data_IF_290964788938
#
_entry.id   IF_290964788938
#
_cell.length_a   1.000
_cell.length_b   1.000
_cell.length_c   1.000
_cell.angle_alpha   90.00
_cell.angle_beta   90.00
_cell.angle_gamma   90.00
#
_symmetry.space_group_name_H-M   'P 1'
#
loop_
_entity.id
_entity.type
_entity.pdbx_description
1 polymer ?
#
# COMPACT_ATOMS: atom_id res chain seq x y z
N UNK A 1 16.83 17.47 -20.30
CA UNK A 1 15.39 16.90 -20.27
C UNK A 1 15.05 16.49 -19.01
N UNK A 2 14.99 17.13 -17.98
CA UNK A 2 15.13 16.51 -16.55
C UNK A 2 13.74 15.29 -16.84
N UNK A 3 14.52 14.14 -16.24
CA UNK A 3 13.48 13.04 -16.59
C UNK A 3 11.87 13.45 -15.60
N UNK A 4 11.06 13.07 -16.39
CA UNK A 4 9.32 13.09 -15.62
C UNK A 4 9.48 12.33 -14.91
N UNK A 5 9.54 12.69 -13.09
CA UNK A 5 8.88 11.67 -11.88
C UNK A 5 7.92 11.16 -11.87
N UNK A 6 7.98 9.70 -12.37
CA UNK A 6 6.78 8.57 -12.25
C UNK A 6 5.77 8.58 -10.50
N UNK A 7 4.74 8.50 -10.85
CA UNK A 7 3.74 8.78 -9.87
C UNK A 7 2.94 7.77 -9.98
N UNK A 8 2.83 6.87 -9.23
CA UNK A 8 2.25 5.29 -8.93
C UNK A 8 1.36 5.07 -7.88
N UNK A 9 0.06 4.90 -8.46
CA UNK A 9 -0.67 3.94 -7.02
C UNK A 9 -0.58 2.74 -7.20
N UNK A 10 -1.16 1.73 -6.44
CA UNK A 10 -1.94 0.77 -6.35
C UNK A 10 -3.10 0.37 -5.21
N UNK A 11 -3.95 -0.16 -6.23
CA UNK A 11 -5.39 -0.29 -5.69
C UNK A 11 -5.27 -1.91 -5.66
N UNK A 12 -6.22 -2.05 -4.69
CA UNK A 12 -6.54 -4.08 -4.60
C UNK A 12 -7.21 -4.08 -3.38
N UNK A 13 -8.25 -4.75 -3.08
CA UNK A 13 -8.54 -5.24 -1.81
C UNK A 13 -8.26 -5.88 -0.93
N UNK A 14 -8.12 -6.06 0.75
CA UNK A 14 -7.31 -6.24 1.87
C UNK A 14 -7.08 -8.23 0.80
N UNK A 15 -5.70 -8.34 1.47
CA UNK A 15 -5.33 -9.84 0.94
C UNK A 15 -5.03 -10.10 -0.14
N UNK A 16 -5.32 -8.85 -1.55
CA UNK A 16 -4.86 -8.99 -2.72
C UNK A 16 -3.50 -8.94 -2.73
N UNK A 17 -2.06 -8.70 -1.76
CA UNK A 17 -1.28 -8.71 -2.25
C UNK A 17 -0.77 -7.57 -2.32
N UNK A 18 -1.73 -6.06 -2.74
CA UNK A 18 -0.93 -4.88 -3.33
C UNK A 18 0.49 -4.61 -1.69
N UNK A 19 0.69 -4.60 -0.88
CA UNK A 19 1.49 -4.69 0.18
C UNK A 19 3.18 -5.13 -0.32
N UNK A 20 3.14 -6.51 -0.54
CA UNK A 20 4.32 -7.64 -1.39
C UNK A 20 3.89 -6.86 -2.65
N UNK A 21 3.42 -6.63 -3.44
CA UNK A 21 3.98 -6.09 -4.68
C UNK A 21 4.65 -4.64 -4.59
N UNK A 22 4.30 -3.86 -3.94
CA UNK A 22 4.42 -2.08 -3.04
C UNK A 22 5.97 -2.30 -2.81
N UNK A 23 6.48 -3.59 -1.96
CA UNK A 23 7.89 -3.62 -1.75
C UNK A 23 8.76 -3.56 -2.58
N UNK A 24 8.30 -5.04 -3.49
CA UNK A 24 8.80 -5.52 -4.76
C UNK A 24 9.32 -4.26 -6.18
N UNK A 25 8.44 -3.62 -6.52
CA UNK A 25 7.99 -2.30 -7.17
C UNK A 25 9.43 -1.62 -6.33
N UNK A 26 9.00 -0.87 -5.24
CA UNK A 26 9.74 0.03 -4.39
C UNK A 26 11.69 -0.86 -4.59
N UNK A 27 11.82 -1.66 -4.37
CA UNK A 27 13.15 -2.17 -4.13
C UNK A 27 13.82 -2.38 -5.53
N UNK A 28 12.90 -3.24 -6.68
CA UNK A 28 13.26 -2.89 -8.11
C UNK A 28 13.19 -2.00 -8.63
N UNK A 29 12.78 -0.74 -8.50
CA UNK A 29 12.91 0.88 -9.35
C UNK A 29 13.30 1.64 -8.71
N UNK A 30 13.08 1.52 -6.94
CA UNK A 30 13.60 2.78 -6.58
C UNK A 30 12.60 3.93 -6.11
N UNK A 31 11.73 3.39 -5.86
CA UNK A 31 9.99 4.26 -5.89
C UNK A 31 10.68 4.09 -4.19
N UNK A 32 10.02 5.47 -3.82
CA UNK A 32 9.32 6.05 -2.21
C UNK A 32 7.97 4.95 -2.47
N UNK A 33 7.80 4.08 -1.58
CA UNK A 33 6.58 3.59 -1.31
C UNK A 33 5.86 4.20 -0.06
N UNK A 34 5.05 4.81 -0.11
CA UNK A 34 3.71 5.60 1.02
C UNK A 34 2.59 4.73 1.03
N UNK A 35 2.80 4.12 2.69
CA UNK A 35 1.42 3.59 3.00
C UNK A 35 0.57 4.59 3.92
N UNK A 36 -0.63 4.73 3.34
CA UNK A 36 -1.62 5.82 4.49
C UNK A 36 -1.42 4.87 5.74
N UNK A 37 -1.56 3.39 5.85
CA UNK A 37 -1.79 2.69 7.14
C UNK A 37 -0.76 3.12 7.95
N UNK A 38 0.52 3.26 7.12
CA UNK A 38 2.11 3.09 8.05
C UNK A 38 2.29 4.61 8.40
N UNK A 39 1.82 5.64 7.09
CA UNK A 39 1.75 7.01 8.12
C UNK A 39 0.83 7.26 9.11
N UNK A 40 -0.47 7.17 9.37
CA UNK A 40 -1.40 6.89 10.18
C UNK A 40 -0.58 6.34 11.44
N UNK A 41 -0.16 5.44 11.81
CA UNK A 41 0.49 4.85 12.74
C UNK A 41 1.90 5.60 13.03
N UNK A 42 2.59 5.89 12.04
CA UNK A 42 3.73 7.19 12.41
C UNK A 42 3.60 8.05 13.10
N UNK A 43 2.41 8.83 12.55
CA UNK A 43 1.63 9.86 13.08
C UNK A 43 1.23 9.81 14.71
N UNK A 44 0.40 8.78 14.51
CA UNK A 44 -0.03 8.02 16.62
C UNK A 44 1.27 8.17 16.75
N UNK A 45 2.23 7.54 16.73
CA UNK A 45 3.30 7.41 17.42
C UNK A 45 3.91 8.28 17.98
N UNK A 46 4.45 9.08 17.27
CA UNK A 46 4.68 10.63 17.08
C UNK A 46 3.97 11.61 17.63
N UNK A 47 2.92 11.46 18.31
CA UNK A 47 2.09 12.39 18.55
C UNK A 47 1.77 13.62 17.75
N UNK A 48 1.56 13.41 16.75
CA UNK A 48 1.51 14.91 15.91
C UNK A 48 0.20 15.06 15.63
N UNK A 49 0.03 16.51 15.86
CA UNK A 49 -1.61 16.84 15.31
C UNK A 49 -2.59 15.96 15.04
N UNK A 50 -2.01 15.46 14.17
CA UNK A 50 -2.99 14.30 12.36
C UNK A 50 -3.09 12.82 13.47
N UNK A 51 -1.87 13.26 14.40
CA UNK A 51 -1.89 11.28 15.02
C UNK A 51 -2.90 11.39 15.92
N UNK A 52 -2.75 12.26 17.19
CA UNK A 52 -3.66 12.40 18.11
C UNK A 52 -5.18 12.66 17.51
N UNK A 53 -5.33 13.34 16.53
CA UNK A 53 -6.95 13.48 15.89
C UNK A 53 -7.26 11.92 15.50
N UNK A 54 -6.41 11.17 14.44
CA UNK A 54 -6.86 9.72 14.55
C UNK A 54 -7.05 8.94 15.49
N UNK A 55 -5.72 8.73 16.26
CA UNK A 55 -5.89 7.83 17.75
C UNK A 55 -7.26 8.10 18.25
N UNK A 56 -8.04 9.51 18.66
CA UNK A 56 -9.08 9.62 19.22
C UNK A 56 -10.43 9.07 18.13
N UNK A 57 -10.23 8.57 17.32
CA UNK A 57 -11.48 7.91 16.30
C UNK A 57 -11.19 6.23 16.56
N UNK A 58 -9.75 5.76 16.56
CA UNK A 58 -8.95 4.72 16.90
C UNK A 58 -9.88 4.14 17.99
N UNK A 59 -9.89 4.47 18.90
CA UNK A 59 -9.59 4.48 20.61
C UNK A 59 -11.76 4.47 20.63
N UNK A 60 -12.34 5.34 19.79
CA UNK A 60 -13.63 5.05 20.25
C UNK A 60 -13.87 3.78 19.22
N UNK A 61 -13.37 3.13 18.48
CA UNK A 61 -13.70 1.94 17.39
C UNK A 61 -14.04 2.36 16.55
N UNK A 62 -14.20 3.98 15.76
CA UNK A 62 -14.60 4.51 14.68
C UNK A 62 -13.36 4.48 13.78
N UNK A 63 -13.87 4.78 12.35
CA UNK A 63 -13.82 4.70 10.91
C UNK A 63 -12.35 6.36 11.06
N UNK A 64 -11.54 6.29 11.06
CA UNK A 64 -10.46 7.42 10.64
C UNK A 64 -11.03 8.16 9.80
N UNK A 65 -11.67 9.37 9.61
CA UNK A 65 -12.58 10.23 8.61
C UNK A 65 -11.54 10.73 7.20
N UNK A 66 -12.04 10.18 6.00
CA UNK A 66 -11.43 10.09 5.03
C UNK A 66 -10.84 11.80 4.74
N UNK A 67 -11.36 13.10 5.11
CA UNK A 67 -10.73 14.14 5.08
C UNK A 67 -8.96 13.88 5.74
N UNK A 68 -9.17 13.70 7.01
CA UNK A 68 -8.12 13.57 8.08
C UNK A 68 -6.75 12.66 7.47
N UNK A 69 -7.24 11.56 6.54
CA UNK A 69 -6.35 10.61 5.84
C UNK A 69 -5.68 11.22 4.43
N UNK A 70 -6.69 12.22 4.11
CA UNK A 70 -6.23 12.84 2.76
C UNK A 70 -5.10 14.18 3.29
N UNK A 71 -5.68 14.81 4.50
CA UNK A 71 -4.78 15.93 5.49
C UNK A 71 -3.41 15.40 5.05
N UNK A 72 -2.85 13.81 5.69
CA UNK A 72 -1.97 13.41 6.12
C UNK A 72 -0.89 13.00 5.04
N UNK A 73 -2.00 12.53 4.12
CA UNK A 73 -1.20 11.67 2.39
C UNK A 73 -0.49 13.21 1.87
N UNK A 74 -1.12 14.61 2.14
CA UNK A 74 -1.32 15.50 0.91
C UNK A 74 -0.06 16.11 1.65
N UNK A 75 0.44 16.16 3.12
CA UNK A 75 1.45 16.74 3.60
C UNK A 75 2.88 15.80 3.44
N UNK A 76 2.80 14.61 3.22
CA UNK A 76 3.58 13.54 2.72
C UNK A 76 4.28 13.81 1.63
N UNK A 77 3.03 13.64 0.95
CA UNK A 77 3.81 13.98 -0.69
C UNK A 77 4.51 15.52 -0.98
N UNK A 78 4.30 15.99 -0.12
CA UNK A 78 5.00 17.75 -0.26
C UNK A 78 5.87 17.86 -0.53
N UNK A 79 6.66 16.94 0.55
CA UNK A 79 8.00 16.54 1.44
C UNK A 79 9.05 16.06 0.48
N UNK A 80 8.43 15.45 -0.53
CA UNK A 80 8.96 14.29 -1.45
C UNK A 80 8.51 14.67 -3.25
N UNK A 81 8.24 16.05 -3.46
CA UNK A 81 7.97 16.44 -4.93
C UNK A 81 9.17 16.04 -5.44
N UNK A 82 10.18 15.55 -5.08
CA UNK A 82 11.58 15.37 -6.45
C UNK A 82 12.01 14.26 -6.53
N UNK A 83 10.97 13.20 -5.78
CA UNK A 83 11.27 11.87 -6.07
C UNK A 83 10.08 10.93 -6.90
N UNK A 84 10.82 9.99 -7.09
CA UNK A 84 9.82 8.79 -7.60
C UNK A 84 9.02 8.01 -6.56
N UNK A 85 7.50 7.99 -6.56
CA UNK A 85 7.06 7.53 -5.44
C UNK A 85 5.71 6.67 -5.94
N UNK A 86 5.41 5.61 -5.01
CA UNK A 86 4.30 4.53 -4.92
C UNK A 86 3.36 5.05 -3.81
N UNK A 87 2.21 5.03 -4.16
CA UNK A 87 1.34 5.03 -3.14
C UNK A 87 0.55 3.78 -2.98
N UNK A 88 0.28 2.93 -1.62
CA UNK A 88 -0.30 2.08 -1.15
C UNK A 88 -1.48 2.46 -0.50
N UNK A 89 -2.65 2.04 -1.18
CA UNK A 89 -3.99 1.77 -0.09
C UNK A 89 -4.66 3.55 -0.44
N UNK A 90 -3.97 4.70 -0.89
CA UNK A 90 -4.64 5.90 -0.81
C UNK A 90 -4.76 6.28 -2.30
N UNK A 91 -5.38 6.52 -3.23
CA UNK A 91 -6.77 7.13 -3.06
C UNK A 91 -7.46 5.64 -2.55
N UNK A 92 -8.55 6.00 -1.65
CA UNK A 92 -9.88 4.77 -1.06
C UNK A 92 -10.74 5.34 -1.62
N UNK A 93 -11.38 6.80 -1.61
CA UNK A 93 -12.57 7.20 -2.16
C UNK A 93 -11.99 8.20 -2.99
N UNK A 94 -13.65 8.34 -3.64
CA UNK A 94 -13.41 9.78 -5.31
C UNK A 94 -12.90 10.82 -4.75
N UNK A 95 -13.08 11.51 -3.33
CA UNK A 95 -12.81 12.58 -2.80
C UNK A 95 -11.13 12.66 -2.83
N UNK A 96 -10.69 11.71 -1.73
CA UNK A 96 -9.72 11.66 -2.17
C UNK A 96 -8.38 11.27 -3.42
N UNK A 97 -9.36 10.65 -4.52
CA UNK A 97 -8.96 10.99 -5.52
C UNK A 97 -8.90 12.25 -6.45
N UNK A 98 -9.53 13.08 -6.00
CA UNK A 98 -9.97 14.34 -6.52
C UNK A 98 -8.79 15.06 -5.78
N UNK A 99 -8.85 15.02 -4.73
CA UNK A 99 -7.66 15.98 -3.95
C UNK A 99 -6.54 15.64 -4.41
N UNK A 100 -5.90 14.22 -4.85
CA UNK A 100 -4.43 13.80 -4.85
C UNK A 100 -4.12 14.61 -6.61
N UNK A 101 -5.47 14.74 -7.55
CA UNK A 101 -5.12 14.72 -8.64
C UNK A 101 -5.21 17.03 -8.91
N UNK A 102 -5.43 17.32 -8.04
CA UNK A 102 -4.78 18.53 -7.81
C UNK A 102 -3.56 19.23 -7.35
N UNK A 103 -3.20 17.95 -7.00
CA UNK A 103 -1.88 17.93 -6.44
C UNK A 103 -0.50 17.70 -7.41
N UNK A 104 -1.10 16.68 -8.21
CA UNK A 104 -0.41 15.94 -9.32
C UNK A 104 -0.65 15.14 -9.98
N UNK A 105 -0.57 15.15 -11.56
CA UNK A 105 -1.11 13.98 -12.80
C UNK A 105 -0.20 12.81 -11.94
N UNK A 106 -1.65 11.89 -12.42
CA UNK A 106 -0.81 10.48 -11.79
C UNK A 106 -0.70 9.60 -13.61
N UNK A 107 0.74 9.38 -13.40
CA UNK A 107 1.25 8.43 -14.43
C UNK A 107 0.88 6.62 -14.88
N UNK A 108 0.67 5.93 -13.92
CA UNK A 108 0.05 4.59 -13.61
C UNK A 108 -1.09 4.22 -12.07
N UNK A 109 -2.01 3.66 -12.34
CA UNK A 109 -2.54 3.17 -11.61
C UNK A 109 -2.63 1.56 -11.69
N UNK A 110 -2.33 0.93 -10.79
CA UNK A 110 -1.90 -0.48 -10.91
C UNK A 110 -3.23 -1.14 -9.83
N UNK A 111 -4.21 -2.13 -10.35
CA UNK A 111 -5.48 -2.58 -9.89
C UNK A 111 -5.15 -4.19 -9.88
N UNK A 112 -5.24 -4.51 -8.48
CA UNK A 112 -4.90 -6.20 -8.46
C UNK A 112 -6.48 -6.50 -8.16
N UNK A 113 -6.97 -7.16 -9.30
CA UNK A 113 -8.40 -7.91 -9.22
C UNK A 113 -8.35 -9.17 -9.03
N UNK A 114 -8.40 -9.69 -7.67
CA UNK A 114 -8.18 -11.34 -7.20
C UNK A 114 -9.37 -11.78 -7.11
N UNK A 115 -9.70 -13.06 -7.45
CA UNK A 115 -10.98 -13.57 -6.65
C UNK A 115 -11.40 -13.62 -5.22
N UNK A 116 -12.50 -13.48 -4.62
CA UNK A 116 -12.89 -13.34 -3.69
C UNK A 116 -12.42 -14.31 -2.61
N UNK A 117 -12.71 -15.71 -3.37
CA UNK A 117 -12.36 -16.71 -2.96
C UNK A 117 -10.83 -16.86 -2.43
N UNK A 118 -9.85 -16.27 -3.36
CA UNK A 118 -8.43 -16.33 -2.97
C UNK A 118 -8.43 -15.64 -1.76
N UNK A 119 -8.69 -14.21 -1.67
CA UNK A 119 -8.84 -13.39 -0.65
C UNK A 119 -8.72 -14.08 0.95
N UNK A 120 -10.01 -14.70 1.02
CA UNK A 120 -10.82 -15.45 1.84
C UNK A 120 -9.81 -16.28 2.60
N UNK A 121 -9.47 -16.99 1.57
CA UNK A 121 -7.62 -18.03 2.30
C UNK A 121 -6.81 -17.62 2.80
N UNK A 122 -6.54 -16.22 2.01
CA UNK A 122 -5.10 -15.40 2.32
C UNK A 122 -5.32 -14.77 4.21
N UNK A 123 -6.52 -14.15 3.78
CA UNK A 123 -6.65 -13.43 5.43
C UNK A 123 -7.24 -14.44 6.18
N UNK A 124 -7.60 -15.75 6.25
CA UNK A 124 -7.58 -16.29 7.00
C UNK A 124 -6.39 -17.20 7.45
N UNK A 125 -5.27 -17.13 7.15
CA UNK A 125 -4.12 -17.60 6.98
C UNK A 125 -2.88 -16.04 7.55
N UNK A 126 -3.55 -15.24 7.40
CA UNK A 126 -2.85 -14.04 7.51
C UNK A 126 -2.44 -13.63 9.50
N UNK A 127 -1.01 -13.11 9.65
CA UNK A 127 -0.81 -13.20 10.57
C UNK A 127 -0.06 -11.25 10.43
N UNK A 128 -0.14 -10.77 11.46
CA UNK A 128 0.43 -8.93 12.03
C UNK A 128 1.20 -8.95 13.16
N UNK A 129 2.20 -8.48 13.03
CA UNK A 129 2.95 -8.10 14.32
C UNK A 129 2.46 -6.16 13.98
N UNK A 130 1.16 -5.88 15.30
CA UNK A 130 0.68 -4.95 15.74
C UNK A 130 2.02 -3.66 15.90
N UNK A 131 3.24 -3.51 16.62
CA UNK A 131 3.49 -2.73 16.55
C UNK A 131 4.23 -2.33 15.17
N UNK A 132 4.85 -3.13 14.44
CA UNK A 132 5.28 -2.99 12.92
C UNK A 132 4.48 -2.52 11.92
N UNK A 133 3.32 -3.11 12.12
CA UNK A 133 2.56 -3.58 10.81
C UNK A 133 3.32 -4.58 9.96
N UNK A 134 4.01 -5.39 10.18
CA UNK A 134 5.07 -6.46 9.34
C UNK A 134 3.68 -7.68 9.33
N UNK A 135 3.38 -7.97 8.28
CA UNK A 135 2.32 -9.07 7.62
C UNK A 135 3.17 -10.65 7.35
N UNK A 136 2.47 -11.24 8.12
CA UNK A 136 2.92 -12.70 7.57
C UNK A 136 1.81 -13.68 6.86
N UNK A 137 1.96 -14.87 6.31
CA UNK A 137 0.80 -15.66 5.65
C UNK A 137 1.43 -17.25 5.67
N UNK A 138 0.74 -17.56 6.39
CA UNK A 138 1.28 -19.42 7.36
C UNK A 138 1.75 -19.78 5.62
N UNK A 139 1.32 -19.61 4.13
CA UNK A 139 1.07 -20.25 3.17
C UNK A 139 2.53 -19.68 2.20
N UNK A 140 2.39 -18.42 2.03
CA UNK A 140 3.59 -17.37 1.16
C UNK A 140 4.83 -17.24 1.58
N UNK A 141 4.67 -16.09 3.48
CA UNK A 141 5.30 -16.11 4.35
C UNK A 141 5.54 -16.25 5.30
N UNK A 142 5.51 -17.38 6.21
CA UNK A 142 5.89 -17.83 7.18
C UNK A 142 6.70 -17.43 8.29
N UNK A 143 6.49 -17.01 9.48
CA UNK A 143 6.78 -16.06 10.48
C UNK A 143 8.01 -17.66 10.65
N UNK A 144 9.55 -17.62 10.82
CA UNK A 144 10.46 -18.62 11.37
C UNK A 144 10.05 -19.52 12.55
N UNK A 145 9.49 -18.36 13.50
CA UNK A 145 8.78 -19.29 14.87
C UNK A 145 6.87 -19.21 14.47
N UNK A 146 6.32 -19.99 14.76
CA UNK A 146 4.95 -19.80 14.76
C UNK A 146 4.27 -18.60 16.00
N UNK A 147 3.68 -18.14 15.29
CA UNK A 147 3.21 -16.87 16.11
C UNK A 147 3.87 -15.89 16.58
N UNK A 148 5.01 -15.99 16.03
CA UNK A 148 6.36 -14.65 16.98
C UNK A 148 6.78 -13.82 15.57
N UNK A 149 7.15 -12.83 15.69
CA UNK A 149 7.61 -11.48 14.78
C UNK A 149 9.23 -11.78 14.37
N UNK A 150 9.63 -12.13 13.61
CA UNK A 150 10.99 -12.10 13.25
C UNK A 150 11.72 -11.44 13.48
N UNK A 151 11.43 -9.95 13.92
CA UNK A 151 12.62 -9.33 13.98
C UNK A 151 12.54 -8.94 15.69
N UNK A 152 11.45 -8.35 16.13
CA UNK A 152 10.81 -8.35 17.45
C UNK A 152 11.18 -9.70 18.22
N UNK A 153 10.64 -10.72 18.12
CA UNK A 153 10.50 -12.00 18.72
C UNK A 153 9.40 -12.02 19.50
N UNK A 154 8.52 -11.07 19.16
CA UNK A 154 7.19 -10.18 19.96
C UNK A 154 5.53 -11.13 19.19
N UNK A 155 4.58 -11.19 20.27
CA UNK A 155 3.68 -12.52 19.26
C UNK A 155 3.19 -11.52 18.52
N UNK A 156 2.79 -12.21 17.15
CA UNK A 156 1.72 -12.02 16.70
C UNK A 156 0.39 -12.64 16.82
N UNK A 157 -0.49 -11.42 15.98
CA UNK A 157 -1.80 -11.59 16.20
C UNK A 157 -2.38 -11.79 14.74
N UNK A 158 -3.72 -12.09 14.85
CA UNK A 158 -4.64 -11.93 13.82
C UNK A 158 -5.77 -11.11 14.12
N UNK A 159 -6.22 -10.07 12.50
CA UNK A 159 -6.98 -9.06 13.57
C UNK A 159 -8.90 -9.54 13.66
N UNK A 160 -9.40 -9.01 13.90
CA UNK A 160 -10.90 -9.36 14.24
C UNK A 160 -11.67 -9.11 12.89
N UNK A 161 -11.31 -7.63 12.38
CA UNK A 161 -11.20 -8.10 10.79
C UNK A 161 -11.38 -8.81 9.95
N UNK A 162 -10.37 -9.75 10.10
CA UNK A 162 -10.31 -10.99 8.91
C UNK A 162 -11.13 -12.08 9.40
N UNK A 163 -11.50 -11.88 10.43
CA UNK A 163 -12.83 -13.53 10.52
C UNK A 163 -14.02 -13.55 9.28
N UNK A 164 -14.11 -14.44 9.39
CA UNK A 164 -15.07 -14.93 8.10
C UNK A 164 -15.80 -13.87 8.08
N UNK A 165 -17.15 -13.52 9.06
CA UNK A 165 -18.16 -12.74 9.26
C UNK A 165 -17.94 -10.79 9.25
N UNK A 166 -16.58 -10.43 8.75
CA UNK A 166 -16.13 -9.06 8.97
C UNK A 166 -16.03 -9.25 8.18
N UNK A 167 -14.80 -10.19 7.47
CA UNK A 167 -14.18 -10.28 6.23
C UNK A 167 -14.89 -9.70 4.98
N UNK A 168 -16.36 -10.56 4.74
CA UNK A 168 -17.09 -10.33 3.86
C UNK A 168 -17.80 -9.12 3.39
N UNK A 169 -18.16 -8.23 4.93
CA UNK A 169 -18.84 -7.43 4.89
C UNK A 169 -17.51 -6.11 4.75
N UNK A 170 -15.95 -6.66 4.91
CA UNK A 170 -14.96 -5.51 4.53
C UNK A 170 -15.04 -5.47 3.10
N UNK A 171 -14.85 -6.44 2.61
CA UNK A 171 -14.57 -6.65 1.18
C UNK A 171 -16.01 -6.10 0.25
N UNK A 172 -17.25 -5.99 0.49
CA UNK A 172 -17.87 -5.39 -0.15
C UNK A 172 -17.77 -4.13 0.25
N UNK A 173 -17.52 -3.22 1.45
CA UNK A 173 -17.44 -1.69 1.77
C UNK A 173 -16.07 -1.59 0.53
N UNK A 174 -15.07 -2.72 0.37
CA UNK A 174 -14.05 -2.04 -0.10
C UNK A 174 -14.69 -1.72 -1.58
N UNK A 175 -15.07 -2.79 -1.88
CA UNK A 175 -15.70 -2.95 -3.59
C UNK A 175 -16.49 -1.91 -4.30
N UNK A 176 -17.55 -1.28 -3.00
CA UNK A 176 -18.60 0.35 -3.24
C UNK A 176 -18.12 1.29 -2.82
N UNK A 177 -16.60 1.58 -2.79
CA UNK A 177 -16.12 2.69 -2.28
C UNK A 177 -15.32 2.61 -3.37
N UNK A 178 -14.55 1.93 -3.80
CA UNK A 178 -13.41 1.78 -4.78
C UNK A 178 -14.05 1.60 -5.73
N UNK A 179 -14.63 1.26 -6.46
CA UNK A 179 -15.64 0.99 -7.69
C UNK A 179 -15.44 2.40 -8.69
N UNK A 180 -15.67 3.93 -8.02
CA UNK A 180 -15.79 5.30 -8.46
C UNK A 180 -14.42 5.27 -9.21
N UNK A 181 -13.21 5.06 -7.84
CA UNK A 181 -11.92 5.96 -7.94
C UNK A 181 -11.23 5.17 -9.68
N UNK A 182 -11.47 3.53 -9.49
CA UNK A 182 -11.45 2.24 -10.65
C UNK A 182 -11.69 2.98 -11.79
N UNK A 183 -13.19 3.53 -11.73
CA UNK A 183 -13.66 3.92 -13.08
C UNK A 183 -13.11 5.43 -13.40
N UNK A 184 -12.99 6.04 -12.48
CA UNK A 184 -12.23 7.40 -12.76
C UNK A 184 -10.61 7.10 -13.64
N UNK A 185 -10.09 6.24 -13.06
CA UNK A 185 -8.54 6.09 -13.74
C UNK A 185 -8.73 5.21 -14.87
N UNK A 186 -9.91 4.37 -15.04
CA UNK A 186 -9.78 3.45 -16.34
C UNK A 186 -10.35 4.88 -17.40
N UNK A 187 -10.95 5.91 -17.01
CA UNK A 187 -11.25 6.51 -17.98
C UNK A 187 -10.48 7.41 -18.52
N UNK A 188 -9.72 7.72 -17.91
CA UNK A 188 -8.29 7.85 -17.71
C UNK A 188 -6.97 7.30 -19.04
N UNK A 189 -7.25 6.20 -18.93
CA UNK A 189 -6.39 5.61 -19.37
C UNK A 189 -5.13 4.76 -18.97
N UNK A 190 -4.58 5.14 -17.73
CA UNK A 190 -3.56 4.77 -16.87
C UNK A 190 -4.16 3.65 -15.65
N UNK A 191 -4.96 3.09 -15.64
CA UNK A 191 -5.61 2.32 -15.00
C UNK A 191 -4.71 0.33 -15.72
N UNK A 192 -4.04 0.02 -15.34
CA UNK A 192 -3.98 -1.34 -15.69
C UNK A 192 -4.08 -1.89 -14.16
N UNK A 193 -5.38 -3.35 -14.65
CA UNK A 193 -5.60 -3.96 -14.21
C UNK A 193 -4.79 -5.55 -14.07
N UNK A 194 -4.60 -5.92 -13.44
CA UNK A 194 -3.61 -7.41 -13.48
C UNK A 194 -4.85 -8.70 -12.34
N UNK A 195 -5.29 -9.92 -13.12
CA UNK A 195 -5.80 -10.80 -12.47
C UNK A 195 -5.42 -11.62 -11.86
N UNK A 196 -5.65 -12.67 -11.36
CA UNK A 196 -4.70 -13.49 -10.97
C UNK A 196 -5.02 -14.28 -9.53
N UNK A 197 -4.07 -15.46 -9.22
CA UNK A 197 -4.50 -16.02 -7.69
C UNK A 197 -3.05 -15.91 -6.88
N UNK A 198 -2.11 -15.59 -7.57
CA UNK A 198 -0.32 -15.76 -6.82
C UNK A 198 -0.16 -14.30 -7.57
N UNK A 199 0.84 -13.89 -6.52
CA UNK A 199 1.29 -12.56 -6.61
C UNK A 199 2.31 -12.71 -7.56
N UNK A 200 3.31 -13.93 -7.76
CA UNK A 200 4.57 -14.02 -8.33
C UNK A 200 3.78 -14.66 -9.81
N UNK A 201 2.74 -14.54 -10.43
CA UNK A 201 2.19 -15.05 -11.53
C UNK A 201 2.12 -13.51 -12.11
N UNK A 202 1.80 -13.03 -11.04
CA UNK A 202 1.22 -11.25 -11.86
C UNK A 202 2.34 -10.47 -11.78
N UNK A 203 3.47 -10.91 -10.57
CA UNK A 203 4.62 -9.64 -10.43
C UNK A 203 5.12 -9.36 -12.23
N UNK A 204 5.64 -10.82 -12.88
CA UNK A 204 5.99 -10.30 -14.51
C UNK A 204 5.38 -9.19 -15.24
N UNK A 205 3.94 -9.14 -15.24
CA UNK A 205 3.21 -8.18 -16.04
C UNK A 205 3.51 -6.95 -15.33
N UNK A 206 3.59 -6.70 -14.35
CA UNK A 206 3.58 -5.40 -13.49
C UNK A 206 4.74 -5.07 -13.62
N UNK A 207 5.99 -6.30 -13.58
CA UNK A 207 7.40 -5.45 -14.02
C UNK A 207 8.00 -5.06 -15.35
N UNK A 208 7.35 -5.74 -16.17
CA UNK A 208 7.34 -4.86 -18.11
C UNK A 208 6.39 -3.95 -18.31
N UNK A 209 5.46 -3.67 -16.94
CA UNK A 209 4.80 -2.02 -17.23
C UNK A 209 5.46 -0.94 -16.69
N UNK A 210 6.21 -1.51 -15.34
CA UNK A 210 7.11 -0.43 -15.21
C UNK A 210 8.13 -0.10 -15.74
N UNK A 211 9.13 -1.08 -16.13
CA UNK A 211 10.24 -1.16 -16.92
C UNK A 211 9.84 -0.17 -18.51
N UNK A 212 8.54 -0.13 -18.28
CA UNK A 212 8.42 1.25 -20.14
C UNK A 212 8.51 2.25 -19.48
N UNK A 213 8.36 2.78 -17.92
CA UNK A 213 8.06 3.93 -17.56
C UNK A 213 9.42 4.48 -16.58
N UNK A 214 9.72 3.41 -16.04
CA UNK A 214 11.57 3.88 -15.26
C UNK A 214 12.10 2.77 -15.36
N UNK A 215 13.59 2.48 -15.48
CA UNK A 215 14.78 1.77 -15.38
C UNK A 215 14.65 1.04 -14.44
N UNK A 216 14.69 -0.28 -13.81
CA UNK A 216 15.19 -0.58 -12.83
C UNK A 216 16.64 -0.79 -12.38
N UNK A 217 16.56 -0.32 -11.06
CA UNK A 217 17.76 -0.33 -10.40
C UNK A 217 18.65 -1.51 -10.80
N UNK A 218 20.07 -0.80 -10.84
CA UNK A 218 20.78 -2.26 -11.45
C UNK A 218 21.74 -2.20 -9.46
N UNK A 219 22.03 -4.00 -9.60
CA UNK A 219 22.48 -3.65 -8.52
C UNK A 219 23.56 -2.95 -8.02
N UNK A 220 24.59 -2.95 -8.79
CA UNK A 220 25.70 -1.77 -8.34
C UNK A 220 25.56 -0.82 -7.77
N UNK A 221 24.39 0.20 -7.71
CA UNK A 221 23.71 1.49 -7.67
C UNK A 221 23.44 1.06 -6.24
N UNK A 222 22.88 0.20 -5.60
CA UNK A 222 22.50 0.14 -4.36
C UNK A 222 23.82 0.68 -3.49
N UNK A 223 25.23 -0.06 -3.60
CA UNK A 223 26.24 -0.04 -3.25
C UNK A 223 27.46 1.34 -2.83
N UNK A 224 26.69 2.62 -4.05
CA UNK A 224 26.89 3.76 -3.84
C UNK A 224 25.99 4.56 -3.19
N UNK A 225 24.80 4.39 -2.75
CA UNK A 225 24.08 5.05 -2.24
C UNK A 225 24.52 4.71 -0.11
N UNK A 226 24.89 3.60 -0.04
CA UNK A 226 25.29 3.46 1.23
C UNK A 226 26.69 4.28 1.04
N UNK A 227 27.53 4.25 0.69
CA UNK A 227 28.55 5.00 1.05
C UNK A 227 28.74 6.81 0.96
N UNK A 228 27.68 7.61 0.21
CA UNK A 228 26.95 8.67 0.04
C UNK A 228 26.58 9.25 1.37
N UNK A 229 25.97 8.13 2.35
CA UNK A 229 25.37 8.73 3.70
C UNK A 229 26.14 8.35 4.84
N UNK A 230 27.64 8.13 4.82
CA UNK A 230 28.42 7.55 5.43
C UNK A 230 29.44 8.76 5.50
N UNK A 231 29.64 10.35 4.81
CA UNK A 231 30.59 10.99 5.09
C UNK A 231 29.34 12.28 5.12
#
# INVERSE_FOLDING_TARGET
MASKLLRAVILGPPGSGKGTVCERIAKTFGLKHLSSGNFLRDNIKSNTEVGVLAEQYIEQGLLVPDHVITRVMLSELEKIQDQHWLLDGFPRTLGQAEALDKMCDLDLVISLNIPFETLKDRLNTRWIHPPSGRVYNLEFNPPHVHGIDDVTGEPLVQREDDKPDALASRLRQYKDVAKPVIELYKNRGILHTYSGTETNKIWPYIYTQLSTKIPPIHPEDTNQAVRAGEQ
#
